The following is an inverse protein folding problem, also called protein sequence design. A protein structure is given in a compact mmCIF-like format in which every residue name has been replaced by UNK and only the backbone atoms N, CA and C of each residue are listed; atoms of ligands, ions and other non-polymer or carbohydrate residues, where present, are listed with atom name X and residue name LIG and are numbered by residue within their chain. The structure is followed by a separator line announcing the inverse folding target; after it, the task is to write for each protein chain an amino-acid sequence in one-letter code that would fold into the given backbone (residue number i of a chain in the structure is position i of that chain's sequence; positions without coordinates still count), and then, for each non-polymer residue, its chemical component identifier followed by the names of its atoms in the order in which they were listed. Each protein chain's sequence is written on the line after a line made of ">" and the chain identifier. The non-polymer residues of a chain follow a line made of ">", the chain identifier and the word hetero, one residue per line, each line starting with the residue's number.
data_IF_125394050961
#
_entry.id   IF_125394050961
#
_cell.length_a   1.000
_cell.length_b   1.000
_cell.length_c   1.000
_cell.angle_alpha   90.00
_cell.angle_beta   90.00
_cell.angle_gamma   90.00
#
_symmetry.space_group_name_H-M   'P 1'
#
loop_
_entity.id
_entity.type
_entity.pdbx_description
1 polymer ?
#
# COMPACT_ATOMS: atom_id res chain seq x y z
N UNK A 1 -5.13 -5.14 51.41
CA UNK A 1 -5.23 -6.61 50.77
C UNK A 1 -5.88 -6.27 49.49
N UNK A 2 -7.37 -6.16 49.80
CA UNK A 2 -8.60 -6.27 49.00
C UNK A 2 -8.01 -4.50 47.52
N UNK A 3 -7.46 -3.57 48.09
CA UNK A 3 -7.24 -2.61 47.56
C UNK A 3 -6.05 -2.24 46.51
N UNK A 4 -5.66 -3.36 46.45
CA UNK A 4 -4.03 -3.82 45.90
C UNK A 4 -4.42 -4.43 44.54
N UNK A 5 -5.86 -5.48 44.88
CA UNK A 5 -5.74 -6.58 44.02
C UNK A 5 -6.68 -5.66 42.96
N UNK A 6 -7.30 -4.86 43.14
CA UNK A 6 -8.31 -3.44 42.68
C UNK A 6 -6.93 -2.79 41.38
N UNK A 7 -5.91 -2.36 41.92
CA UNK A 7 -5.43 -1.62 41.37
C UNK A 7 -4.37 -2.75 40.16
N UNK A 8 -3.96 -3.67 40.61
CA UNK A 8 -3.81 -4.70 40.03
C UNK A 8 -4.60 -4.92 38.48
N UNK A 9 -6.11 -5.07 38.70
CA UNK A 9 -6.79 -5.09 37.87
C UNK A 9 -7.16 -3.74 36.54
N UNK A 10 -6.47 -3.05 36.92
CA UNK A 10 -7.06 -1.83 36.12
C UNK A 10 -5.50 -1.39 34.99
N UNK A 11 -4.34 -2.15 36.00
CA UNK A 11 -3.58 -2.10 35.07
C UNK A 11 -3.29 -2.82 33.81
N UNK A 12 -3.74 -3.91 34.15
CA UNK A 12 -3.88 -5.15 33.34
C UNK A 12 -4.94 -4.46 32.04
N UNK A 13 -5.73 -3.81 32.05
CA UNK A 13 -6.67 -3.31 31.18
C UNK A 13 -6.28 -2.41 30.13
N UNK A 14 -5.35 -1.40 31.25
CA UNK A 14 -4.58 -0.48 30.19
C UNK A 14 -3.99 -1.40 29.12
N UNK A 15 -3.11 -2.21 29.80
CA UNK A 15 -1.93 -2.52 28.89
C UNK A 15 -3.02 -3.37 27.42
N UNK A 16 -3.55 -3.67 27.62
CA UNK A 16 -4.66 -4.78 26.47
C UNK A 16 -4.90 -3.77 25.35
N UNK A 17 -5.60 -2.69 26.02
CA UNK A 17 -5.86 -1.14 25.31
C UNK A 17 -4.78 -0.77 24.12
N UNK A 18 -3.76 -0.67 24.56
CA UNK A 18 -2.49 0.11 24.12
C UNK A 18 -2.10 -0.98 23.10
N UNK A 19 -2.14 -2.31 23.09
CA UNK A 19 -1.86 -3.17 22.07
C UNK A 19 -2.17 -3.14 20.99
N UNK A 20 -3.71 -2.78 21.16
CA UNK A 20 -4.62 -2.79 20.05
C UNK A 20 -4.67 -1.80 18.74
N UNK A 21 -4.36 -0.63 19.58
CA UNK A 21 -3.93 0.80 18.54
C UNK A 21 -3.50 1.09 17.75
N UNK A 22 -2.00 -0.03 17.80
CA UNK A 22 -1.04 0.77 17.24
C UNK A 22 -0.12 -0.71 15.88
N UNK A 23 -0.86 -1.03 15.55
CA UNK A 23 -0.72 -2.34 14.47
C UNK A 23 0.21 -1.81 13.30
N UNK A 24 1.48 -2.42 12.79
CA UNK A 24 2.05 -1.63 11.69
C UNK A 24 1.05 -1.97 10.45
N UNK A 25 1.16 -0.89 9.34
CA UNK A 25 0.22 -1.15 7.66
C UNK A 25 0.62 -2.28 7.65
N UNK A 26 -0.21 -2.90 6.75
CA UNK A 26 -0.42 -4.55 6.23
C UNK A 26 -0.78 -4.02 4.58
N UNK A 27 -0.50 -5.44 4.03
CA UNK A 27 -0.47 -5.26 2.62
C UNK A 27 0.32 -4.46 1.98
N UNK A 28 0.17 -3.97 0.73
CA UNK A 28 1.08 -2.70 0.33
C UNK A 28 1.82 -1.74 0.66
N UNK A 29 1.61 -1.55 1.53
CA UNK A 29 2.02 -0.63 2.17
C UNK A 29 2.98 -0.85 2.55
N UNK A 30 3.34 -2.20 3.56
CA UNK A 30 4.68 -3.04 4.33
C UNK A 30 4.95 -3.14 3.42
N UNK A 31 4.52 -3.47 2.36
CA UNK A 31 5.53 -4.43 1.28
C UNK A 31 6.61 -4.33 0.62
N UNK A 32 6.53 -2.64 0.41
CA UNK A 32 7.30 -1.78 -0.37
C UNK A 32 8.49 -0.99 0.98
N UNK A 33 9.46 -0.48 -0.27
CA UNK A 33 10.43 -0.14 0.63
C UNK A 33 11.45 0.77 -0.33
N UNK A 34 11.39 2.11 0.60
CA UNK A 34 12.48 2.95 -0.79
C UNK A 34 13.45 3.63 0.42
N UNK A 35 14.57 3.97 0.27
CA UNK A 35 15.51 4.54 1.75
C UNK A 35 14.85 6.33 1.67
N UNK A 36 14.49 6.43 2.85
CA UNK A 36 13.28 8.05 2.77
C UNK A 36 12.19 7.60 2.94
N UNK A 37 11.92 6.63 2.43
CA UNK A 37 10.18 6.64 2.24
C UNK A 37 9.83 6.16 3.24
N UNK A 38 8.57 6.98 4.05
CA UNK A 38 7.54 6.00 5.05
C UNK A 38 6.17 5.85 4.34
N UNK A 39 5.59 5.49 5.44
CA UNK A 39 3.97 4.81 4.79
C UNK A 39 3.30 5.75 3.94
N UNK A 40 3.55 7.09 4.58
CA UNK A 40 2.49 8.34 3.23
C UNK A 40 3.04 8.28 1.81
N UNK A 41 4.30 7.76 1.91
CA UNK A 41 5.28 7.97 0.64
C UNK A 41 4.97 6.71 -0.25
N UNK A 42 4.92 5.66 0.55
CA UNK A 42 4.14 4.50 -0.18
C UNK A 42 3.01 4.67 -0.82
N UNK A 43 2.22 5.22 0.01
CA UNK A 43 1.13 5.59 -0.35
C UNK A 43 0.81 6.11 -1.65
N UNK A 44 1.45 7.21 -1.37
CA UNK A 44 1.01 8.46 -2.47
C UNK A 44 1.70 7.77 -3.57
N UNK A 45 3.09 6.51 -3.75
CA UNK A 45 3.27 6.63 -4.86
C UNK A 45 2.78 5.35 -5.38
N UNK A 46 2.01 4.32 -4.75
CA UNK A 46 0.79 3.27 -5.14
C UNK A 46 -0.37 3.95 -6.00
N UNK A 47 -0.58 5.52 -5.34
CA UNK A 47 -1.68 5.84 -5.84
C UNK A 47 -1.30 6.60 -7.53
N UNK A 48 0.24 7.10 -7.39
CA UNK A 48 0.20 7.93 -8.43
C UNK A 48 0.82 6.60 -9.23
N UNK A 49 0.84 5.51 -9.34
CA UNK A 49 1.49 4.50 -10.02
C UNK A 49 -0.16 3.94 -10.30
N UNK A 50 -1.48 4.63 -10.08
CA UNK A 50 -2.49 4.12 -10.99
C UNK A 50 -3.23 2.94 -9.14
N UNK A 51 -2.56 2.48 -7.95
CA UNK A 51 -3.81 1.68 -7.46
C UNK A 51 -4.95 2.67 -6.21
N UNK A 52 -6.11 2.87 -6.94
CA UNK A 52 -7.47 3.09 -6.66
C UNK A 52 -7.29 3.63 -5.21
N UNK A 53 -6.73 2.65 -4.17
CA UNK A 53 -6.60 2.89 -2.43
C UNK A 53 -5.22 2.23 -2.38
N UNK A 54 -4.55 3.31 -1.34
CA UNK A 54 -3.63 2.15 -0.83
C UNK A 54 -3.88 1.30 0.31
N UNK A 55 -5.19 0.67 0.01
CA UNK A 55 -5.64 -0.54 1.20
C UNK A 55 -5.76 -1.73 0.24
N UNK A 56 -5.02 -2.79 0.35
CA UNK A 56 -5.29 -4.09 -0.48
C UNK A 56 -6.43 -4.60 -0.36
N UNK A 57 -7.00 -4.65 0.77
CA UNK A 57 -8.23 -5.08 1.04
C UNK A 57 -9.24 -4.55 0.64
N UNK A 58 -9.39 -3.16 -0.28
CA UNK A 58 -10.55 -2.13 -0.75
C UNK A 58 -11.37 -2.74 -2.03
N UNK A 59 -11.95 -2.69 -2.28
CA UNK A 59 -13.10 -3.54 -3.69
C UNK A 59 -12.42 -3.25 -4.61
N UNK A 60 -12.55 -1.62 -4.61
CA UNK A 60 -11.66 -0.72 -5.65
C UNK A 60 -10.16 -1.68 -6.20
N UNK A 61 -9.35 -1.97 -5.35
CA UNK A 61 -8.19 -2.82 -5.89
C UNK A 61 -9.00 -3.95 -6.38
N UNK A 62 -9.33 -4.79 -6.40
CA UNK A 62 -9.84 -5.88 -6.03
C UNK A 62 -10.87 -6.04 -7.67
N UNK A 63 -11.04 -4.94 -8.23
CA UNK A 63 -11.61 -5.17 -9.50
C UNK A 63 -10.59 -5.28 -10.84
N UNK A 64 -8.96 -4.71 -10.29
CA UNK A 64 -8.15 -4.08 -11.40
C UNK A 64 -7.82 -5.75 -11.44
N UNK A 65 -7.44 -5.37 -13.38
CA UNK A 65 -7.09 -6.99 -13.99
C UNK A 65 -5.78 -6.65 -13.97
N UNK A 66 -5.23 -7.93 -14.02
CA UNK A 66 -3.77 -8.48 -13.38
C UNK A 66 -2.79 -7.39 -14.37
N UNK A 67 -3.07 -7.42 -15.64
CA UNK A 67 -1.82 -6.25 -16.37
C UNK A 67 -2.13 -4.72 -15.54
N UNK A 68 -3.52 -4.37 -14.87
CA UNK A 68 -3.17 -2.93 -14.04
C UNK A 68 -2.45 -3.30 -12.80
N UNK A 69 -2.20 -4.51 -12.29
CA UNK A 69 -1.72 -4.97 -11.27
C UNK A 69 -0.08 -4.60 -11.59
N UNK A 70 -0.27 -5.71 -12.85
CA UNK A 70 1.08 -5.60 -12.90
C UNK A 70 2.15 -4.11 -13.39
N UNK A 71 1.32 -3.42 -13.88
CA UNK A 71 1.83 -2.00 -14.19
C UNK A 71 2.08 -1.53 -12.94
N UNK A 72 1.26 -1.06 -11.76
CA UNK A 72 1.62 -0.65 -10.41
C UNK A 72 2.93 -1.28 -10.23
N UNK A 73 2.99 -2.44 -10.22
CA UNK A 73 3.95 -2.86 -9.96
C UNK A 73 5.23 -2.81 -10.25
N UNK A 74 5.01 -2.62 -11.66
CA UNK A 74 6.38 -2.34 -12.65
C UNK A 74 6.97 -0.62 -12.41
N UNK A 75 6.04 0.16 -12.22
CA UNK A 75 5.72 1.91 -11.71
C UNK A 75 6.22 1.69 -10.01
N UNK A 76 6.15 0.99 -9.53
CA UNK A 76 7.17 1.30 -8.08
C UNK A 76 8.12 0.78 -8.33
N UNK A 77 8.65 -0.36 -8.68
CA UNK A 77 10.06 -0.84 -9.45
C UNK A 77 10.74 0.53 -9.83
N UNK A 78 10.08 1.33 -11.02
CA UNK A 78 10.91 1.99 -11.79
C UNK A 78 11.01 3.18 -10.58
N UNK A 79 10.30 3.43 -9.99
CA UNK A 79 10.83 4.77 -9.01
C UNK A 79 11.45 4.39 -7.88
N UNK A 80 12.01 3.12 -7.64
CA UNK A 80 12.97 2.98 -7.07
C UNK A 80 12.72 2.24 -5.77
N UNK A 81 11.59 1.68 -5.98
CA UNK A 81 10.66 1.16 -4.89
C UNK A 81 11.30 0.04 -4.46
N UNK A 82 11.85 -1.07 -3.48
CA UNK A 82 11.92 -2.50 -3.73
C UNK A 82 10.56 -3.51 -2.91
N UNK A 83 10.14 -4.34 -3.69
CA UNK A 83 9.15 -5.28 -3.19
C UNK A 83 9.69 -6.29 -1.76
N UNK A 84 9.93 -5.94 -0.59
CA UNK A 84 10.12 -6.55 0.66
C UNK A 84 9.90 -8.08 0.19
N UNK A 85 8.69 -8.58 0.00
CA UNK A 85 7.73 -9.85 0.03
C UNK A 85 8.78 -11.04 -0.88
N UNK A 86 9.77 -10.44 -2.48
CA UNK A 86 9.98 -11.25 -3.07
C UNK A 86 8.71 -11.83 -4.18
N UNK A 87 9.00 -13.11 -4.17
CA UNK A 87 8.39 -13.89 -5.34
C UNK A 87 8.15 -13.57 -6.29
N UNK A 88 8.64 -13.23 -7.08
CA UNK A 88 9.23 -12.75 -8.19
C UNK A 88 8.41 -11.32 -9.05
N UNK A 89 8.84 -11.15 -10.41
CA UNK A 89 7.56 -10.21 -10.91
C UNK A 89 6.57 -10.59 -11.29
N UNK A 90 5.77 -9.67 -11.42
CA UNK A 90 4.52 -10.09 -11.92
C UNK A 90 4.23 -10.33 -13.51
N UNK A 91 5.30 -9.98 -14.28
CA UNK A 91 5.45 -10.71 -15.87
C UNK A 91 6.34 -12.27 -15.89
N UNK A 92 7.14 -12.81 -14.67
CA UNK A 92 7.10 -13.89 -14.28
C UNK A 92 6.32 -14.50 -14.47
N UNK A 93 5.75 -14.45 -12.93
CA UNK A 93 4.46 -14.89 -12.23
C UNK A 93 3.50 -15.33 -13.63
N UNK A 94 2.79 -14.46 -14.38
CA UNK A 94 2.12 -14.58 -15.16
C UNK A 94 2.22 -14.86 -16.87
N UNK A 95 3.32 -15.07 -16.93
CA UNK A 95 3.77 -15.24 -18.25
C UNK A 95 3.05 -15.82 -19.43
N UNK A 96 2.22 -17.16 -19.00
CA UNK A 96 1.23 -17.92 -19.64
C UNK A 96 0.10 -16.58 -20.01
N UNK A 97 0.26 -15.44 -19.39
CA UNK A 97 -0.88 -14.55 -19.85
C UNK A 97 -0.90 -13.69 -20.52
N UNK A 98 0.53 -12.95 -20.99
CA UNK A 98 0.99 -12.45 -21.94
C UNK A 98 0.28 -10.83 -22.45
N UNK A 99 0.84 -10.38 -20.48
CA UNK A 99 0.16 -9.32 -20.27
C UNK A 99 0.88 -7.78 -21.13
N UNK A 100 -0.10 -7.10 -21.45
CA UNK A 100 0.75 -6.00 -22.62
C UNK A 100 2.13 -5.43 -21.71
N UNK A 101 1.86 -5.22 -20.56
CA UNK A 101 2.77 -4.54 -19.78
C UNK A 101 4.29 -5.17 -19.86
N UNK A 102 4.07 -6.69 -20.01
CA UNK A 102 5.40 -7.62 -19.84
C UNK A 102 5.85 -7.66 -21.48
N UNK A 103 5.61 -7.06 -22.51
CA UNK A 103 5.67 -7.30 -23.81
C UNK A 103 6.75 -6.20 -24.16
N UNK A 104 7.58 -6.59 -24.94
CA UNK A 104 9.18 -5.96 -25.47
C UNK A 104 8.83 -4.54 -25.44
N UNK A 105 9.23 -3.69 -25.52
CA UNK A 105 8.89 -2.54 -25.46
C UNK A 105 7.80 -2.04 -25.33
N UNK A 106 6.86 -2.28 -24.16
CA UNK A 106 6.21 -1.73 -23.42
C UNK A 106 6.55 -0.41 -22.52
N UNK A 107 5.57 0.95 -22.49
CA UNK A 107 6.18 2.06 -21.83
C UNK A 107 5.53 1.71 -20.47
N UNK A 108 6.40 1.95 -19.52
CA UNK A 108 5.94 1.81 -17.92
C UNK A 108 5.99 3.07 -17.74
N UNK A 109 3.88 3.63 -17.11
CA UNK A 109 4.17 4.99 -16.79
C UNK A 109 4.65 5.37 -15.28
N UNK A 110 4.83 6.59 -15.34
CA UNK A 110 5.38 7.08 -14.11
C UNK A 110 4.72 7.76 -13.17
N UNK A 111 4.80 7.68 -12.04
CA UNK A 111 4.17 8.16 -10.90
C UNK A 111 3.46 9.80 -11.41
N UNK A 112 2.22 9.83 -11.24
CA UNK A 112 0.83 10.90 -11.43
C UNK A 112 0.72 11.44 -10.70
N UNK A 113 1.56 12.89 -9.99
CA UNK A 113 0.36 13.33 -9.32
C UNK A 113 -0.89 13.32 -9.54
N UNK A 114 -1.26 14.30 -10.29
CA UNK A 114 -2.66 13.97 -11.38
C UNK A 114 -3.66 12.66 -11.06
N UNK A 115 -2.87 11.63 -10.99
CA UNK A 115 -3.78 10.42 -10.70
C UNK A 115 -3.21 9.94 -9.40
N UNK A 116 -2.93 10.55 -8.46
CA UNK A 116 -3.25 10.43 -7.29
C UNK A 116 -4.49 11.47 -7.00
N UNK A 117 -4.28 12.72 -6.95
CA UNK A 117 -5.60 13.65 -6.81
C UNK A 117 -6.89 12.91 -7.56
N UNK A 118 -6.64 12.49 -8.15
CA UNK A 118 -8.07 11.47 -9.11
C UNK A 118 -8.73 10.66 -8.30
N UNK A 119 -7.50 9.59 -7.69
CA UNK A 119 -7.61 8.45 -7.25
C UNK A 119 -9.20 8.57 -6.40
N UNK A 120 -9.88 7.45 -6.15
CA UNK A 120 -11.20 7.31 -5.83
C UNK A 120 -11.02 7.51 -3.89
N UNK A 121 -9.73 6.61 -3.39
CA UNK A 121 -9.01 7.50 -2.24
C UNK A 121 -8.93 8.96 -1.73
N UNK A 122 -8.72 9.33 -2.74
CA UNK A 122 -8.22 11.02 -2.42
C UNK A 122 -9.45 11.64 -2.81
N UNK A 123 -10.42 11.11 -3.72
CA UNK A 123 -11.78 11.82 -4.47
C UNK A 123 -12.50 11.89 -2.46
N UNK A 124 -12.81 10.51 -2.10
CA UNK A 124 -13.27 10.46 -0.60
C UNK A 124 -12.93 10.77 0.69
N UNK A 125 -11.19 11.01 0.67
CA UNK A 125 -10.83 11.36 1.58
C UNK A 125 -9.38 11.86 1.63
N UNK A 126 -10.30 13.58 1.23
CA UNK A 126 -8.83 14.48 0.71
C UNK A 126 -8.27 14.75 2.14
N UNK A 127 -8.76 15.03 3.24
CA UNK A 127 -7.79 15.45 3.88
C UNK A 127 -7.06 14.35 4.73
N UNK A 128 -6.49 13.25 3.92
CA UNK A 128 -5.39 12.58 4.59
C UNK A 128 -3.97 13.02 3.86
N UNK A 129 -3.43 12.37 4.30
CA UNK A 129 -1.66 13.05 4.26
C UNK A 129 -1.12 12.57 2.56
N UNK A 130 -1.87 11.28 2.19
CA UNK A 130 -1.79 10.87 0.83
C UNK A 130 -2.07 11.64 -0.33
N UNK A 131 -3.12 12.63 0.16
CA UNK A 131 -3.78 13.39 -0.52
C UNK A 131 -3.19 14.75 -1.08
N UNK A 132 -2.64 15.21 -0.20
CA UNK A 132 -2.01 17.02 0.37
C UNK A 132 -1.34 17.03 -1.39
N UNK A 133 -1.34 17.76 -1.90
CA UNK A 133 -0.82 18.41 -3.37
C UNK A 133 0.69 18.22 -3.34
#
# INVERSE_FOLDING_TARGET
>A
MKQILKLLSGIALLSIAGCSLGGPPTGSLAAWEKPGADFTEVGKALLECGMPTPYDMDPENQKRSINAKATIYACMIQDGFRDKVGGGTWCENYKSENLPICQPGAVIPRRSVKKRLNSPFCKQHPEQYECYP
#
